data_IF_506143062815
#
_entry.id   IF_506143062815
#
_cell.length_a   1.000
_cell.length_b   1.000
_cell.length_c   1.000
_cell.angle_alpha   90.00
_cell.angle_beta   90.00
_cell.angle_gamma   90.00
#
_symmetry.space_group_name_H-M   'P 1'
#
loop_
_entity.id
_entity.type
_entity.pdbx_description
1 polymer ?
#
# COMPACT_ATOMS: atom_id res chain seq x y z
N UNK A 1 -8.10 -28.49 8.94
CA UNK A 1 -8.10 -27.27 9.04
C UNK A 1 -6.50 -27.41 8.23
N UNK A 2 -6.67 -26.50 6.48
CA UNK A 2 -5.78 -26.17 5.90
C UNK A 2 -5.19 -25.22 6.38
N UNK A 3 -3.72 -24.94 6.33
CA UNK A 3 -3.29 -23.70 6.92
C UNK A 3 -2.97 -22.41 5.86
N UNK A 4 -3.37 -21.88 6.10
CA UNK A 4 -3.60 -20.64 5.06
C UNK A 4 -2.01 -20.39 4.24
N UNK A 5 -1.84 -19.94 3.26
CA UNK A 5 -1.04 -19.98 2.51
C UNK A 5 -0.20 -18.65 3.25
N UNK A 6 -0.62 -17.37 3.93
CA UNK A 6 0.00 -16.31 3.68
C UNK A 6 0.81 -16.97 5.54
N UNK A 7 0.60 -18.06 6.01
CA UNK A 7 1.51 -18.08 7.38
C UNK A 7 2.64 -19.14 7.00
N UNK A 8 2.68 -19.75 6.01
CA UNK A 8 3.75 -20.40 5.41
C UNK A 8 4.34 -19.98 4.25
N UNK A 9 3.76 -19.26 3.86
CA UNK A 9 4.68 -17.98 3.00
C UNK A 9 5.27 -17.15 3.14
N UNK A 10 6.64 -16.78 2.50
CA UNK A 10 7.36 -15.64 2.38
C UNK A 10 6.80 -14.06 2.29
N UNK A 11 5.44 -14.11 1.80
CA UNK A 11 4.80 -12.78 1.49
C UNK A 11 3.55 -12.66 1.83
N UNK A 12 3.37 -11.34 2.14
CA UNK A 12 1.85 -10.76 3.43
C UNK A 12 1.43 -10.41 2.39
N UNK A 13 1.01 -10.30 0.95
CA UNK A 13 0.36 -10.28 -0.12
C UNK A 13 0.25 -11.35 -0.93
N UNK A 14 -0.99 -11.92 -1.58
CA UNK A 14 -1.57 -12.51 -2.31
C UNK A 14 -1.97 -12.14 -3.42
N UNK A 15 -2.40 -12.86 -4.21
CA UNK A 15 -3.28 -12.90 -5.13
C UNK A 15 -4.16 -14.11 -5.18
N UNK A 16 -5.66 -13.28 -5.46
CA UNK A 16 -7.40 -14.27 -5.20
C UNK A 16 -7.27 -14.65 -7.06
N UNK A 17 -7.41 -15.93 -7.13
CA UNK A 17 -7.72 -16.37 -8.53
C UNK A 17 -8.64 -17.32 -7.87
N UNK A 18 -9.56 -17.64 -9.33
CA UNK A 18 -10.87 -18.47 -9.35
C UNK A 18 -10.45 -19.65 -10.65
N UNK A 19 -10.65 -20.67 -10.67
CA UNK A 19 -11.01 -21.25 -11.98
C UNK A 19 -12.17 -21.08 -12.68
N UNK A 20 -12.19 -20.71 -13.88
CA UNK A 20 -13.45 -20.15 -14.68
C UNK A 20 -13.07 -21.50 -15.51
N UNK A 21 -14.94 -22.02 -15.92
CA UNK A 21 -14.78 -23.22 -16.89
C UNK A 21 -15.91 -23.13 -17.41
N UNK A 22 -16.54 -21.83 -17.34
CA UNK A 22 -17.43 -21.54 -17.97
C UNK A 22 -17.25 -21.11 -19.38
N UNK A 23 -17.55 -22.41 -20.70
CA UNK A 23 -17.65 -21.97 -22.03
C UNK A 23 -17.06 -23.33 -22.85
N UNK A 24 -17.02 -23.58 -23.85
CA UNK A 24 -15.62 -24.57 -24.92
C UNK A 24 -14.80 -24.14 -24.58
N UNK A 25 -13.78 -25.10 -23.89
CA UNK A 25 -12.46 -24.64 -23.86
C UNK A 25 -11.72 -24.95 -22.60
N UNK A 26 -10.06 -25.18 -22.47
CA UNK A 26 -9.75 -25.03 -21.28
C UNK A 26 -9.92 -24.77 -19.80
N UNK A 27 -10.22 -24.81 -18.68
CA UNK A 27 -10.47 -23.70 -17.85
C UNK A 27 -9.09 -22.99 -17.26
N UNK A 28 -9.65 -21.82 -17.24
CA UNK A 28 -8.31 -20.76 -16.67
C UNK A 28 -9.02 -19.75 -16.03
N UNK A 29 -7.28 -19.34 -14.95
CA UNK A 29 -7.65 -18.60 -13.53
C UNK A 29 -7.87 -17.28 -14.04
N UNK A 30 -8.83 -16.92 -13.63
CA UNK A 30 -9.41 -15.68 -13.44
C UNK A 30 -9.14 -14.83 -11.69
N UNK A 31 -8.54 -13.85 -12.20
CA UNK A 31 -7.75 -13.13 -11.11
C UNK A 31 -9.22 -12.02 -10.64
N UNK A 32 -9.64 -12.21 -9.17
CA UNK A 32 -10.41 -11.40 -8.53
C UNK A 32 -10.01 -10.84 -7.75
N UNK A 33 -8.37 -10.25 -7.25
CA UNK A 33 -8.24 -9.65 -6.61
C UNK A 33 -6.93 -9.79 -5.49
N UNK A 34 -6.48 -8.95 -4.69
CA UNK A 34 -5.44 -9.10 -3.89
C UNK A 34 -6.12 -8.80 -2.96
N UNK A 35 -5.22 -10.17 -1.44
CA UNK A 35 -5.20 -10.17 0.12
C UNK A 35 -3.83 -9.99 0.89
N UNK A 36 -4.29 -9.68 1.53
CA UNK A 36 -3.15 -9.15 2.30
C UNK A 36 -3.11 -9.54 3.54
N UNK A 37 -1.86 -10.00 4.67
CA UNK A 37 -2.00 -10.71 5.95
C UNK A 37 -3.13 -9.99 7.04
N UNK A 38 -2.77 -8.56 6.87
CA UNK A 38 -3.79 -7.73 7.56
C UNK A 38 -5.09 -7.61 7.61
N UNK A 39 -5.29 -8.22 6.34
CA UNK A 39 -6.73 -8.42 6.04
C UNK A 39 -7.46 -9.38 6.94
N UNK A 40 -6.59 -10.34 6.75
CA UNK A 40 -6.71 -11.42 7.20
C UNK A 40 -6.79 -11.67 9.33
N UNK A 41 -6.12 -10.68 9.60
CA UNK A 41 -5.65 -10.63 11.07
C UNK A 41 -7.44 -10.04 11.78
N UNK A 42 -7.42 -8.71 10.70
CA UNK A 42 -8.40 -7.61 10.72
C UNK A 42 -10.47 -8.67 11.25
N UNK A 43 -10.01 -9.58 10.52
CA UNK A 43 -11.08 -10.30 9.64
C UNK A 43 -11.14 -11.47 11.16
N UNK A 44 -9.66 -12.17 11.69
CA UNK A 44 -9.58 -12.56 13.36
C UNK A 44 -10.25 -11.57 14.44
N UNK A 45 -9.43 -10.35 14.54
CA UNK A 45 -9.55 -9.64 15.75
C UNK A 45 -11.22 -8.78 15.44
N UNK A 46 -11.78 -8.92 14.77
CA UNK A 46 -13.17 -8.17 14.21
C UNK A 46 -13.00 -6.33 14.55
N UNK A 47 -11.37 -6.28 14.49
CA UNK A 47 -11.06 -4.65 14.32
C UNK A 47 -10.32 -3.78 13.80
N UNK A 48 -10.64 -2.90 13.10
CA UNK A 48 -9.88 -2.74 12.02
C UNK A 48 -7.89 -2.29 12.59
N UNK A 49 -6.90 -2.32 11.89
CA UNK A 49 -5.53 -2.36 12.00
C UNK A 49 -5.72 -0.68 11.25
N UNK A 50 -5.05 0.52 12.01
CA UNK A 50 -4.38 1.49 11.21
C UNK A 50 -3.02 1.65 11.56
N UNK A 51 -2.24 0.78 10.32
CA UNK A 51 -1.02 1.12 10.12
C UNK A 51 -0.62 2.37 10.35
N UNK A 52 0.70 3.15 10.44
CA UNK A 52 1.39 3.88 10.50
C UNK A 52 1.37 4.83 8.84
N UNK A 53 1.06 3.86 8.05
CA UNK A 53 0.60 5.27 6.15
C UNK A 53 -0.67 5.01 5.66
N UNK A 54 -1.56 4.52 6.82
CA UNK A 54 -2.54 4.48 6.17
C UNK A 54 -3.65 6.02 6.33
N UNK A 55 -4.27 6.07 5.20
CA UNK A 55 -4.99 6.97 4.66
C UNK A 55 -6.18 7.27 4.86
N UNK A 56 -6.52 5.60 5.67
CA UNK A 56 -8.31 5.79 5.94
C UNK A 56 -8.46 5.13 6.95
N UNK A 57 -9.23 5.51 8.03
CA UNK A 57 -9.60 5.06 9.10
C UNK A 57 -11.06 3.68 9.48
N UNK A 58 -11.26 3.50 7.86
CA UNK A 58 -11.92 2.08 8.13
C UNK A 58 -11.88 1.94 6.24
N UNK A 59 -11.79 0.78 5.82
CA UNK A 59 -11.76 0.17 4.73
C UNK A 59 -12.88 0.29 4.04
N UNK A 60 -14.08 -0.35 4.83
CA UNK A 60 -15.32 -0.32 4.45
C UNK A 60 -16.10 1.18 4.29
N UNK A 61 -15.94 2.13 4.95
CA UNK A 61 -16.83 3.44 4.88
C UNK A 61 -15.55 4.55 4.53
N UNK A 62 -14.10 4.42 3.95
CA UNK A 62 -13.87 5.10 3.25
C UNK A 62 -13.15 6.50 3.94
N UNK A 63 -13.73 6.47 5.34
CA UNK A 63 -13.64 7.70 6.50
C UNK A 63 -12.07 7.43 6.27
N UNK A 64 -11.84 9.14 6.04
CA UNK A 64 -10.05 9.44 5.78
C UNK A 64 -9.88 9.69 7.53
N UNK A 65 -8.33 9.23 7.85
CA UNK A 65 -7.96 8.91 8.68
C UNK A 65 -7.78 10.62 9.16
N UNK A 66 -8.35 11.26 10.39
CA UNK A 66 -8.17 12.99 10.84
C UNK A 66 -6.34 12.82 11.09
N UNK A 67 -5.66 12.44 10.45
CA UNK A 67 -4.41 12.82 10.86
C UNK A 67 -4.02 14.49 10.58
N UNK A 68 -4.21 15.06 11.95
CA UNK A 68 -4.10 16.22 12.28
C UNK A 68 -2.69 15.74 12.49
N UNK A 69 -1.68 16.54 11.63
CA UNK A 69 -0.51 16.91 12.21
C UNK A 69 0.98 16.66 11.71
N UNK A 70 1.09 15.38 10.17
CA UNK A 70 2.12 15.26 9.93
C UNK A 70 2.06 15.12 7.99
N UNK A 71 1.52 15.78 7.08
CA UNK A 71 1.74 15.66 6.05
C UNK A 71 3.16 15.98 5.82
N UNK A 72 3.87 15.33 5.51
CA UNK A 72 5.41 15.13 4.91
C UNK A 72 5.15 15.51 3.86
N UNK A 73 5.63 17.31 3.91
CA UNK A 73 6.00 18.01 2.81
C UNK A 73 6.51 17.86 1.89
N UNK A 74 6.30 17.54 0.55
CA UNK A 74 6.62 16.85 -0.32
C UNK A 74 6.52 17.73 -1.28
N UNK A 75 5.98 19.16 -0.90
CA UNK A 75 6.17 20.42 -1.82
C UNK A 75 7.44 20.61 -2.43
N UNK A 76 8.73 20.27 -1.99
CA UNK A 76 10.24 20.75 -1.80
C UNK A 76 10.61 19.76 -3.49
N UNK A 77 9.35 18.26 -3.64
CA UNK A 77 9.88 17.08 -4.88
C UNK A 77 8.83 17.96 -6.14
N UNK A 78 8.00 18.94 -6.09
CA UNK A 78 7.42 19.32 -7.49
C UNK A 78 8.67 19.88 -8.22
N UNK A 79 8.91 19.42 -9.50
CA UNK A 79 9.69 20.18 -10.41
C UNK A 79 9.20 21.44 -10.97
N UNK A 80 10.46 22.09 -10.46
CA UNK A 80 9.69 23.75 -10.30
C UNK A 80 10.20 23.83 -12.23
N UNK A 81 9.07 24.82 -13.13
CA UNK A 81 9.07 24.91 -14.63
C UNK A 81 10.02 26.57 -14.61
N UNK A 82 10.95 26.87 -14.10
CA UNK A 82 11.46 28.28 -13.90
C UNK A 82 13.34 27.58 -14.23
N UNK A 83 13.83 28.43 -15.07
CA UNK A 83 15.13 27.81 -15.71
C UNK A 83 16.68 28.33 -14.28
N UNK A 84 17.61 28.00 -14.52
CA UNK A 84 18.52 28.25 -13.90
C UNK A 84 18.92 28.17 -12.26
N UNK A 85 18.63 26.42 -11.95
CA UNK A 85 18.57 25.98 -10.63
C UNK A 85 19.69 25.01 -10.77
N UNK A 86 20.47 24.69 -10.21
CA UNK A 86 21.39 23.58 -10.12
C UNK A 86 20.90 22.23 -9.99
N UNK A 87 21.12 21.09 -11.24
CA UNK A 87 20.27 20.24 -11.04
C UNK A 87 20.18 19.21 -10.22
N UNK A 88 20.10 19.38 -9.07
CA UNK A 88 19.93 18.44 -7.86
C UNK A 88 19.22 17.02 -8.36
N UNK A 89 19.24 16.19 -7.68
CA UNK A 89 18.48 14.73 -7.49
C UNK A 89 17.55 15.05 -6.50
N UNK A 90 16.14 14.44 -6.72
CA UNK A 90 14.95 14.43 -6.11
C UNK A 90 15.59 13.83 -4.36
N UNK A 91 16.49 12.82 -5.10
CA UNK A 91 17.24 11.78 -3.78
C UNK A 91 18.14 12.77 -2.90
N UNK A 92 19.00 13.17 -4.03
CA UNK A 92 20.21 13.86 -2.91
C UNK A 92 19.97 14.83 -1.96
N UNK A 93 18.42 15.93 -2.51
CA UNK A 93 17.48 16.49 -1.48
C UNK A 93 16.97 16.13 -0.41
N UNK A 94 16.87 15.07 -0.71
CA UNK A 94 15.92 14.62 0.38
C UNK A 94 17.22 14.22 1.30
N UNK A 95 18.00 13.33 1.20
CA UNK A 95 19.25 13.22 1.84
C UNK A 95 19.61 14.19 2.51
N UNK A 96 19.87 15.20 1.83
CA UNK A 96 20.74 16.81 2.67
C UNK A 96 19.65 16.78 3.25
N UNK A 97 18.19 16.99 3.16
CA UNK A 97 17.45 17.82 4.27
C UNK A 97 17.73 16.56 5.12
N UNK A 98 17.46 15.55 5.29
CA UNK A 98 17.20 14.48 6.47
C UNK A 98 18.62 14.76 7.47
N UNK A 99 19.60 15.37 6.67
CA UNK A 99 21.19 15.28 7.18
C UNK A 99 20.69 16.40 8.23
N UNK A 100 20.31 17.82 7.66
CA UNK A 100 20.47 19.05 7.90
C UNK A 100 19.40 19.35 9.20
N UNK A 101 18.15 18.07 9.04
CA UNK A 101 17.00 18.38 9.63
C UNK A 101 17.16 17.68 11.13
N UNK A 102 18.25 16.29 11.64
CA UNK A 102 18.46 16.17 12.54
C UNK A 102 19.40 17.06 13.51
#
# INVERSE_FOLDING_TARGET
>A
MLPTPCVKGKSHLAIVQKVNSEGEGDPFYEVLGLVTLEDVIEEIIKSEILDESDLYTDNRSKKRVAHAGKKRDFSAFKPTTQEVKVKVSPQLLLAAHRFLST
#
